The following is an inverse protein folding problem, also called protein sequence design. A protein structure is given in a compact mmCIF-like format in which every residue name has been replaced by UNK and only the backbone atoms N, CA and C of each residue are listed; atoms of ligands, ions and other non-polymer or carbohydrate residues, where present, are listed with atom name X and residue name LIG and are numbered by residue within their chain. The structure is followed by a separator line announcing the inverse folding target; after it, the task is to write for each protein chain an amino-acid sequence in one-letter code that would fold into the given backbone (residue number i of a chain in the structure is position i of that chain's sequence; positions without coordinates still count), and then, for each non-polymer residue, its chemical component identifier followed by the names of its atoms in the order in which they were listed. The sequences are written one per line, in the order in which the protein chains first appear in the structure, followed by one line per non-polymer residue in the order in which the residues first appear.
data_IF_251748932078
#
_entry.id   IF_251748932078
#
_cell.length_a   1.000
_cell.length_b   1.000
_cell.length_c   1.000
_cell.angle_alpha   90.00
_cell.angle_beta   90.00
_cell.angle_gamma   90.00
#
_symmetry.space_group_name_H-M   'P 1'
#
loop_
_entity.id
_entity.type
_entity.pdbx_description
1 polymer ?
#
# COMPACT_ATOMS: atom_id res chain seq x y z
N UNK A 1 25.51 15.90 8.50
CA UNK A 1 24.17 16.27 7.48
C UNK A 1 23.34 16.14 8.38
N UNK A 2 22.49 17.17 8.76
CA UNK A 2 21.84 17.43 9.40
C UNK A 2 20.38 16.61 9.26
N UNK A 3 19.84 15.48 9.59
CA UNK A 3 18.34 15.18 9.66
C UNK A 3 17.36 16.32 10.86
N UNK A 4 17.12 17.10 9.47
CA UNK A 4 15.67 17.56 9.90
C UNK A 4 14.77 17.15 10.36
N UNK A 5 14.31 16.92 11.74
CA UNK A 5 12.98 16.16 12.34
C UNK A 5 11.84 16.84 11.22
N UNK A 6 11.44 16.21 10.68
CA UNK A 6 10.14 17.05 9.97
C UNK A 6 9.33 16.79 10.96
N UNK A 7 9.11 18.24 11.28
CA UNK A 7 7.59 18.94 11.88
C UNK A 7 6.60 18.19 11.56
N UNK A 8 6.28 17.20 12.54
CA UNK A 8 5.08 16.68 12.66
C UNK A 8 3.53 17.75 12.32
N UNK A 9 3.70 17.84 11.02
CA UNK A 9 2.22 18.53 10.60
C UNK A 9 0.84 17.21 10.97
N UNK A 10 0.21 17.77 11.46
CA UNK A 10 -1.49 16.71 11.40
C UNK A 10 -1.37 16.98 10.35
N UNK A 11 -0.87 15.52 9.57
CA UNK A 11 -1.39 14.78 8.17
C UNK A 11 -2.59 14.24 7.89
N UNK A 12 -3.69 14.47 7.37
CA UNK A 12 -5.07 13.75 7.59
C UNK A 12 -5.44 12.97 6.47
N UNK A 13 -6.55 12.01 6.27
CA UNK A 13 -7.03 11.88 5.27
C UNK A 13 -8.94 12.26 5.82
N UNK A 14 -9.28 13.20 4.75
CA UNK A 14 -10.56 12.96 5.25
C UNK A 14 -11.55 12.34 3.83
N UNK A 15 -11.93 11.90 4.48
CA UNK A 15 -13.42 10.93 3.37
C UNK A 15 -14.55 11.85 3.77
N UNK A 16 -15.36 12.47 2.45
CA UNK A 16 -16.66 12.72 2.82
C UNK A 16 -17.68 12.50 2.27
N UNK A 17 -18.72 12.15 2.59
CA UNK A 17 -20.03 11.26 1.51
C UNK A 17 -19.35 10.42 0.88
N UNK A 18 -18.70 9.52 0.68
CA UNK A 18 -18.17 9.03 -0.15
C UNK A 18 -19.28 7.40 -0.30
N UNK A 19 -19.48 7.10 -1.89
CA UNK A 19 -19.94 6.44 -2.36
C UNK A 19 -19.32 5.63 -3.35
N UNK A 20 -19.44 3.94 -3.25
CA UNK A 20 -18.41 3.74 -4.43
C UNK A 20 -19.88 2.44 -4.77
N UNK A 21 -20.20 2.52 -5.85
CA UNK A 21 -20.81 2.04 -6.48
C UNK A 21 -20.59 1.11 -7.95
N UNK A 22 -20.41 -0.15 -7.70
CA UNK A 22 -20.16 -1.12 -8.92
C UNK A 22 -20.90 -1.05 -10.03
N UNK A 23 -20.20 -0.67 -11.36
CA UNK A 23 -21.41 -0.56 -12.54
C UNK A 23 -22.13 -1.62 -12.97
N UNK A 24 -21.29 -2.78 -12.92
CA UNK A 24 -22.20 -3.84 -13.47
C UNK A 24 -23.73 -4.26 -13.15
N UNK A 25 -23.74 -4.20 -11.52
CA UNK A 25 -24.91 -4.48 -11.09
C UNK A 25 -25.69 -3.42 -9.87
N UNK A 26 -24.70 -1.92 -10.40
CA UNK A 26 -25.49 -0.88 -9.69
C UNK A 26 -25.33 -1.06 -8.16
N UNK A 27 -24.51 -2.28 -7.69
CA UNK A 27 -24.45 -2.27 -6.30
C UNK A 27 -23.84 -1.65 -5.17
N UNK A 28 -24.00 -0.62 -4.25
CA UNK A 28 -22.74 0.00 -3.50
C UNK A 28 -22.43 -1.11 -2.78
N UNK A 29 -20.85 -0.58 -3.02
CA UNK A 29 -20.20 -1.36 -1.76
C UNK A 29 -19.61 -0.20 -0.88
N UNK A 30 -19.61 0.72 -0.89
CA UNK A 30 -19.79 2.01 0.39
C UNK A 30 -21.12 2.51 0.23
N UNK A 31 -21.72 3.09 1.38
CA UNK A 31 -22.57 4.15 1.16
C UNK A 31 -22.22 5.35 2.02
N UNK A 32 -22.01 6.55 1.52
CA UNK A 32 -22.17 7.59 2.41
C UNK A 32 -21.03 7.80 3.41
N UNK A 33 -20.12 7.19 3.36
CA UNK A 33 -18.95 6.86 4.43
C UNK A 33 -18.25 8.43 4.18
N UNK A 34 -18.31 8.55 5.80
CA UNK A 34 -17.65 10.37 6.28
C UNK A 34 -16.94 9.82 7.45
N UNK A 35 -15.53 9.82 7.28
CA UNK A 35 -14.64 9.72 8.30
C UNK A 35 -13.25 10.56 7.83
N UNK A 36 -12.53 10.71 9.50
CA UNK A 36 -11.27 11.46 9.18
C UNK A 36 -10.19 10.50 9.70
N UNK A 37 -8.90 10.35 9.16
CA UNK A 37 -8.13 9.28 9.80
C UNK A 37 -6.69 10.00 10.10
N UNK A 38 -6.13 10.37 10.95
CA UNK A 38 -5.23 11.12 11.28
C UNK A 38 -3.80 10.81 11.20
N UNK A 39 -2.94 11.29 11.87
CA UNK A 39 -1.69 10.98 11.67
C UNK A 39 -0.52 9.69 13.09
N UNK A 40 -1.00 8.91 12.75
CA UNK A 40 -0.68 7.79 13.76
C UNK A 40 -1.89 6.71 14.26
N UNK A 41 -2.88 7.35 13.81
CA UNK A 41 -4.09 6.43 14.21
C UNK A 41 -3.81 5.39 12.64
N UNK A 42 -4.54 3.97 13.32
CA UNK A 42 -4.57 2.92 13.10
C UNK A 42 -6.19 2.17 12.53
N UNK A 43 -6.42 2.55 11.70
CA UNK A 43 -8.03 1.62 11.03
C UNK A 43 -7.68 0.52 10.32
N UNK A 44 -8.77 -0.24 11.53
CA UNK A 44 -9.43 -1.45 10.21
C UNK A 44 -10.09 -1.94 9.59
N UNK A 45 -10.52 -2.11 8.61
CA UNK A 45 -11.58 -1.98 7.52
C UNK A 45 -12.23 -3.59 7.92
N UNK A 46 -13.95 -3.82 8.55
CA UNK A 46 -13.83 -5.19 8.53
C UNK A 46 -15.26 -5.27 7.66
N UNK A 47 -15.19 -6.45 7.14
CA UNK A 47 -16.56 -6.60 6.23
C UNK A 47 -16.02 -8.28 5.61
N UNK A 48 -17.07 -8.47 5.07
CA UNK A 48 -16.97 -10.13 4.35
C UNK A 48 -16.34 -10.33 2.98
N UNK A 49 -16.12 -11.07 2.50
CA UNK A 49 -15.44 -10.82 1.09
C UNK A 49 -16.32 -10.34 0.05
N UNK A 50 -15.73 -9.71 -0.89
CA UNK A 50 -16.38 -9.13 -2.06
C UNK A 50 -16.92 -7.69 -1.82
N UNK A 51 -16.84 -7.58 -0.36
CA UNK A 51 -17.56 -5.99 0.22
C UNK A 51 -17.02 -4.83 0.18
N UNK A 52 -15.86 -5.03 -0.93
CA UNK A 52 -15.17 -3.33 -1.52
C UNK A 52 -14.04 -3.26 -0.44
N UNK A 53 -13.45 -3.76 0.16
CA UNK A 53 -12.40 -3.59 1.37
C UNK A 53 -11.03 -2.88 0.63
N UNK A 54 -11.06 -3.97 -0.52
CA UNK A 54 -9.81 -3.56 -1.56
C UNK A 54 -9.75 -2.31 -2.50
N UNK A 55 -11.13 -1.87 -2.81
CA UNK A 55 -11.54 -1.02 -3.82
C UNK A 55 -11.48 0.32 -3.52
N UNK A 56 -12.18 0.08 -1.64
CA UNK A 56 -11.64 1.23 -1.02
C UNK A 56 -10.26 1.85 -0.78
N UNK A 57 -9.56 0.88 -0.35
CA UNK A 57 -8.29 1.14 -0.35
C UNK A 57 -7.28 1.37 -1.56
N UNK A 58 -7.60 1.06 -3.10
CA UNK A 58 -7.53 1.51 -4.20
C UNK A 58 -7.76 2.84 -4.41
N UNK A 59 -9.06 3.15 -3.91
CA UNK A 59 -9.51 4.38 -4.59
C UNK A 59 -9.09 5.91 -3.10
N UNK A 60 -8.36 5.00 -2.04
CA UNK A 60 -8.07 5.97 -1.37
C UNK A 60 -6.17 6.22 -2.03
N UNK A 61 -5.89 5.14 -2.32
CA UNK A 61 -4.25 5.73 -3.40
C UNK A 61 -4.52 6.47 -4.68
N UNK A 62 -5.91 6.62 -5.12
CA UNK A 62 -6.39 7.60 -6.55
C UNK A 62 -6.32 6.99 -7.38
N UNK A 63 -6.46 5.66 -7.41
CA UNK A 63 -6.61 4.62 -8.60
C UNK A 63 -7.85 4.84 -9.22
N UNK A 64 -7.97 5.27 -10.81
CA UNK A 64 -9.13 5.49 -11.55
C UNK A 64 -9.00 4.21 -11.74
N UNK A 65 -10.54 3.22 -11.49
CA UNK A 65 -11.32 2.25 -11.33
C UNK A 65 -12.67 2.66 -12.49
N UNK A 66 -12.06 2.54 -13.43
CA UNK A 66 -13.55 2.27 -14.87
C UNK A 66 -14.56 1.35 -14.15
N UNK A 67 -14.85 0.29 -13.50
CA UNK A 67 -15.60 -0.26 -12.71
C UNK A 67 -16.44 0.24 -12.20
N UNK A 68 -16.52 1.51 -11.80
CA UNK A 68 -17.00 1.83 -10.65
C UNK A 68 -17.46 3.09 -10.77
N UNK A 69 -18.31 3.50 -10.25
CA UNK A 69 -18.69 4.96 -10.22
C UNK A 69 -18.33 5.61 -8.66
N UNK A 70 -17.86 7.12 -8.74
CA UNK A 70 -17.13 7.37 -7.39
C UNK A 70 -18.55 8.44 -6.93
N UNK A 71 -18.70 8.84 -6.22
CA UNK A 71 -19.15 9.75 -5.84
C UNK A 71 -18.78 10.59 -4.07
N UNK A 72 -18.77 11.59 -4.22
CA UNK A 72 -18.12 12.48 -2.59
C UNK A 72 -16.62 13.00 -2.65
N UNK A 73 -15.94 12.37 -1.92
CA UNK A 73 -14.84 13.67 -2.11
C UNK A 73 -13.83 13.37 -0.84
N UNK A 74 -12.85 12.96 -1.41
CA UNK A 74 -11.36 12.37 -0.31
C UNK A 74 -10.36 13.36 -0.82
N UNK A 75 -10.01 14.01 0.68
CA UNK A 75 -8.81 14.95 0.71
C UNK A 75 -7.76 14.29 1.49
N UNK A 76 -6.81 14.50 0.87
CA UNK A 76 -5.09 14.22 1.97
C UNK A 76 -4.06 15.02 1.70
N UNK A 77 -3.56 15.37 2.77
CA UNK A 77 -2.54 16.37 3.14
C UNK A 77 -1.15 15.24 3.23
N UNK A 78 -0.91 14.11 3.00
CA UNK A 78 0.51 13.40 3.05
C UNK A 78 0.99 13.48 1.32
N UNK A 79 1.94 13.62 1.62
CA UNK A 79 2.99 13.37 0.16
C UNK A 79 2.95 12.28 -0.74
N UNK A 80 3.09 11.27 -0.30
CA UNK A 80 2.97 9.57 -0.37
C UNK A 80 2.21 9.11 0.65
N UNK A 81 1.92 7.72 0.13
CA UNK A 81 0.83 6.69 0.16
C UNK A 81 1.36 5.50 -0.19
N UNK A 82 1.54 4.33 0.91
CA UNK A 82 2.15 2.96 0.32
C UNK A 82 1.49 2.63 0.63
N UNK A 83 0.88 1.43 -0.89
CA UNK A 83 -0.13 0.08 -0.77
C UNK A 83 0.42 -1.07 -0.56
N UNK A 84 0.19 -1.59 0.31
CA UNK A 84 0.70 -3.57 0.03
C UNK A 84 -0.44 -4.15 -0.23
N UNK A 85 -0.31 -4.98 -1.79
CA UNK A 85 -1.33 -5.81 -2.03
C UNK A 85 -1.35 -7.15 -1.31
N UNK A 86 -3.07 -7.62 -1.33
CA UNK A 86 -2.94 -9.01 -0.44
C UNK A 86 -2.54 -9.95 -1.66
N UNK A 87 -1.92 -10.17 -3.03
CA UNK A 87 -1.71 -10.90 -3.58
C UNK A 87 -0.30 -10.06 -4.50
N UNK A 88 0.70 -10.60 -4.55
CA UNK A 88 1.96 -10.26 -5.21
C UNK A 88 1.52 -9.96 -7.12
N UNK A 89 1.92 -8.83 -7.59
CA UNK A 89 1.65 -8.58 -9.16
C UNK A 89 2.42 -9.96 -10.05
N UNK A 90 2.02 -11.15 -10.58
CA UNK A 90 2.67 -11.94 -11.46
C UNK A 90 4.21 -11.54 -11.73
N UNK A 91 4.02 -10.31 -12.10
CA UNK A 91 5.32 -9.70 -12.54
C UNK A 91 6.57 -9.61 -11.83
N UNK A 92 6.14 -9.05 -10.38
CA UNK A 92 7.10 -9.41 -9.20
C UNK A 92 7.61 -10.56 -9.04
N UNK A 93 6.50 -11.61 -9.18
CA UNK A 93 7.07 -13.19 -8.95
C UNK A 93 8.04 -13.76 -9.44
N UNK A 94 7.82 -12.96 -10.64
CA UNK A 94 9.20 -13.70 -11.81
C UNK A 94 10.64 -13.31 -11.62
N UNK A 95 10.69 -12.03 -10.66
CA UNK A 95 11.61 -11.17 -10.62
C UNK A 95 12.58 -11.94 -9.41
N UNK A 96 13.68 -11.85 -9.36
CA UNK A 96 14.94 -12.25 -8.77
C UNK A 96 14.89 -11.01 -7.48
N UNK A 97 15.22 -11.41 -6.09
CA UNK A 97 15.59 -10.54 -4.89
C UNK A 97 16.53 -9.78 -5.73
N UNK A 98 17.52 -10.23 -5.72
CA UNK A 98 18.48 -8.82 -6.57
C UNK A 98 18.38 -8.34 -7.85
N UNK A 99 17.52 -8.47 -8.79
CA UNK A 99 16.85 -7.61 -9.67
C UNK A 99 15.44 -6.64 -8.99
N UNK A 100 15.07 -6.83 -7.95
CA UNK A 100 14.02 -6.13 -7.20
C UNK A 100 14.74 -5.23 -6.63
N UNK A 101 15.80 -4.93 -5.63
CA UNK A 101 16.45 -4.33 -4.74
C UNK A 101 17.60 -3.64 -5.69
N UNK A 102 18.28 -4.04 -6.75
CA UNK A 102 19.58 -3.27 -6.88
C UNK A 102 19.34 -2.82 -8.37
N UNK A 103 18.23 -3.47 -9.36
CA UNK A 103 18.30 -3.67 -10.61
C UNK A 103 17.07 -1.93 -10.85
N UNK A 104 15.68 -2.35 -10.01
CA UNK A 104 14.68 -1.95 -11.02
C UNK A 104 14.49 -0.59 -9.69
N UNK A 105 15.58 -0.43 -8.24
CA UNK A 105 15.46 0.46 -7.20
C UNK A 105 16.16 1.59 -7.67
N UNK A 106 15.87 2.36 -8.07
CA UNK A 106 17.03 3.80 -8.60
C UNK A 106 17.15 4.70 -7.55
N UNK A 107 16.45 4.60 -6.54
CA UNK A 107 16.74 5.86 -5.73
C UNK A 107 16.98 4.95 -3.98
N UNK A 108 17.32 3.39 -4.07
CA UNK A 108 17.04 2.87 -2.65
C UNK A 108 18.18 3.26 -1.78
N UNK A 109 17.67 4.06 -0.57
CA UNK A 109 18.58 4.14 0.83
C UNK A 109 18.97 2.63 1.17
N UNK A 110 20.30 2.13 0.67
CA UNK A 110 21.28 0.79 1.18
C UNK A 110 20.99 0.60 3.02
N UNK A 111 21.20 2.06 3.32
CA UNK A 111 21.18 1.96 5.10
C UNK A 111 19.80 1.91 5.69
N UNK A 112 19.01 2.37 4.76
CA UNK A 112 17.21 2.22 5.70
C UNK A 112 17.21 0.62 5.21
N UNK A 113 17.33 -0.02 4.21
CA UNK A 113 16.74 -0.80 3.50
C UNK A 113 17.58 -1.94 4.70
N UNK A 114 18.70 -1.74 4.95
CA UNK A 114 19.88 -3.03 5.43
C UNK A 114 19.35 -2.87 7.52
N UNK A 115 18.05 -1.68 7.62
CA UNK A 115 18.00 -1.81 9.04
C UNK A 115 16.43 -2.29 8.95
N UNK A 116 15.47 -2.08 7.99
CA UNK A 116 14.42 -2.38 8.08
C UNK A 116 14.43 -4.05 7.65
N UNK A 117 15.38 -4.82 6.99
CA UNK A 117 15.52 -6.18 7.19
C UNK A 117 15.52 -6.53 8.35
N UNK A 118 16.64 -5.97 9.06
CA UNK A 118 17.01 -6.09 10.47
C UNK A 118 15.61 -6.35 11.64
N UNK A 119 14.95 -5.08 11.08
CA UNK A 119 13.73 -5.25 12.10
C UNK A 119 12.90 -6.43 12.05
N UNK A 120 12.48 -6.33 10.62
CA UNK A 120 11.41 -7.04 10.34
C UNK A 120 12.01 -8.60 10.21
N UNK A 121 13.22 -9.00 10.97
CA UNK A 121 14.18 -10.38 10.53
C UNK A 121 13.98 -10.97 9.63
N UNK A 122 14.30 -10.27 7.93
CA UNK A 122 14.65 -10.84 6.97
C UNK A 122 15.97 -10.70 6.22
N UNK A 123 16.25 -11.94 6.19
CA UNK A 123 18.10 -12.21 6.04
C UNK A 123 18.72 -11.38 4.72
N UNK A 124 19.18 -10.45 5.08
CA UNK A 124 19.80 -9.27 4.17
C UNK A 124 20.66 -10.07 3.04
N UNK A 125 20.97 -11.06 3.60
CA UNK A 125 22.43 -11.95 2.95
C UNK A 125 21.70 -12.22 1.38
N UNK A 126 20.31 -12.49 1.33
CA UNK A 126 19.29 -13.34 0.05
C UNK A 126 19.45 -11.86 -0.72
N UNK A 127 19.30 -10.44 -0.57
CA UNK A 127 19.00 -9.26 -1.00
C UNK A 127 19.54 -9.47 -2.81
N UNK A 128 21.03 -10.01 -2.28
CA UNK A 128 21.78 -10.50 -3.53
C UNK A 128 21.61 -11.87 -4.28
N UNK A 129 20.59 -12.54 -4.04
CA UNK A 129 20.63 -13.86 -4.34
C UNK A 129 19.69 -13.87 -6.29
N UNK A 130 19.50 -14.61 -6.16
CA UNK A 130 18.90 -15.28 -7.52
C UNK A 130 17.50 -15.83 -7.75
N UNK A 131 17.07 -15.64 -5.75
CA UNK A 131 15.90 -16.58 -5.96
C UNK A 131 14.88 -15.61 -5.89
N UNK A 132 13.64 -16.16 -6.82
CA UNK A 132 12.56 -15.57 -7.11
C UNK A 132 11.97 -15.17 -6.19
N UNK A 133 11.38 -13.80 -6.18
CA UNK A 133 10.37 -13.04 -5.45
C UNK A 133 9.14 -14.49 -5.08
N UNK A 134 8.49 -14.89 -6.33
CA UNK A 134 7.03 -15.92 -6.15
C UNK A 134 7.42 -17.25 -5.29
N UNK A 135 9.14 -17.49 -4.89
CA UNK A 135 9.58 -18.59 -4.15
C UNK A 135 9.30 -18.32 -2.73
N UNK A 136 9.23 -17.06 -2.53
CA UNK A 136 9.32 -16.51 -1.42
C UNK A 136 7.76 -17.06 0.08
N UNK A 137 7.67 -17.28 1.58
CA UNK A 137 6.46 -17.61 2.09
C UNK A 137 5.97 -16.37 1.80
N UNK A 138 4.58 -16.94 2.40
CA UNK A 138 3.96 -15.67 2.10
C UNK A 138 4.34 -14.29 2.98
N UNK A 139 4.50 -14.71 4.51
CA UNK A 139 5.85 -14.16 5.20
C UNK A 139 6.52 -12.98 4.91
N UNK A 140 7.80 -13.89 4.55
CA UNK A 140 8.70 -13.13 3.46
C UNK A 140 8.03 -11.96 2.72
N UNK A 141 7.26 -12.46 1.73
CA UNK A 141 6.75 -11.44 0.62
C UNK A 141 6.21 -10.37 1.46
N UNK A 142 5.62 -10.71 2.33
CA UNK A 142 4.95 -9.32 2.96
C UNK A 142 6.76 -8.87 3.47
N UNK A 143 7.24 -8.72 3.76
CA UNK A 143 8.76 -8.08 4.37
C UNK A 143 9.06 -7.42 3.49
N UNK A 144 9.44 -7.85 1.94
CA UNK A 144 9.87 -7.47 1.14
C UNK A 144 8.91 -6.54 0.30
N UNK A 145 7.79 -6.25 0.66
CA UNK A 145 6.61 -5.36 -0.06
C UNK A 145 6.89 -3.43 0.82
#
# INVERSE_FOLDING_TARGET
MHYEHSRKGNHMIKINHLTITQNKDLRDLVSDLSMTIQDGEKVAIIGEEGNGKSTLLKILMGEALSDFTIKGNIQSDYQSLAYIPQKLPEELKKKTLHDYFFLDSIDLDYSVLYRLAEELHFDSDRFASDQEIGSLSGGETLKIQ
#
